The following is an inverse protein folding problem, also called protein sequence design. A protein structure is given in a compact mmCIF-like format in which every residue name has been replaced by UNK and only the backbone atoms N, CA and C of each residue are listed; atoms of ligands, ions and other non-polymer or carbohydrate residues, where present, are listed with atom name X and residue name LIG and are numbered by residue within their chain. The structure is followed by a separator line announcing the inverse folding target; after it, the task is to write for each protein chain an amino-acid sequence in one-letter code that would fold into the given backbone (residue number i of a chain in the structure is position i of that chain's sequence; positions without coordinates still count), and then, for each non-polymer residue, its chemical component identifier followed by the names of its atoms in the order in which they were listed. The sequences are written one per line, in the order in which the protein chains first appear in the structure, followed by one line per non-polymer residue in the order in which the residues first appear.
data_IF_369248508894
#
_entry.id   IF_369248508894
#
_cell.length_a   1.000
_cell.length_b   1.000
_cell.length_c   1.000
_cell.angle_alpha   90.00
_cell.angle_beta   90.00
_cell.angle_gamma   90.00
#
_symmetry.space_group_name_H-M   'P 1'
#
loop_
_entity.id
_entity.type
_entity.pdbx_description
1 polymer ?
#
# COMPACT_ATOMS: atom_id res chain seq x y z
N UNK A 1 -3.62 -14.31 -12.89
CA UNK A 1 -3.56 -13.13 -12.91
C UNK A 1 -3.16 -12.50 -14.00
N UNK A 2 -3.60 -11.09 -14.54
CA UNK A 2 -3.47 -10.25 -15.91
C UNK A 2 -2.00 -9.82 -15.81
N UNK A 3 -0.68 -9.77 -16.64
CA UNK A 3 0.98 -9.05 -16.27
C UNK A 3 0.02 -7.49 -17.11
N UNK A 4 0.57 -6.25 -16.33
CA UNK A 4 0.40 -5.15 -16.88
C UNK A 4 1.77 -5.00 -16.76
N UNK A 5 2.09 -4.13 -18.62
CA UNK A 5 3.25 -3.46 -18.21
C UNK A 5 3.82 -2.20 -16.98
N UNK A 6 5.08 -2.34 -16.53
CA UNK A 6 5.27 -1.46 -15.58
C UNK A 6 6.76 -0.64 -14.99
N UNK A 7 7.63 -0.85 -16.35
CA UNK A 7 8.86 -0.63 -16.26
C UNK A 7 9.40 0.59 -16.63
N UNK A 8 8.29 1.47 -17.67
CA UNK A 8 9.12 2.72 -18.21
C UNK A 8 7.75 3.84 -17.53
N UNK A 9 8.24 5.12 -17.60
CA UNK A 9 7.23 5.94 -17.43
C UNK A 9 6.01 6.01 -18.37
N UNK A 10 6.00 5.76 -19.39
CA UNK A 10 5.06 5.28 -20.71
C UNK A 10 4.14 4.11 -20.21
N UNK A 11 4.97 3.22 -19.71
CA UNK A 11 4.26 1.79 -19.24
C UNK A 11 3.21 2.25 -18.15
N UNK A 12 3.40 2.85 -17.36
CA UNK A 12 2.84 3.62 -16.03
C UNK A 12 1.69 4.42 -16.63
N UNK A 13 1.81 5.26 -17.02
CA UNK A 13 1.15 6.21 -17.57
C UNK A 13 -0.15 5.49 -18.57
N UNK A 14 0.28 4.34 -19.20
CA UNK A 14 -0.90 3.71 -19.81
C UNK A 14 -1.58 2.40 -18.96
N UNK A 15 -1.04 2.43 -18.21
CA UNK A 15 -1.78 1.43 -16.85
C UNK A 15 -2.22 1.70 -16.32
N UNK A 16 -2.44 3.49 -15.53
CA UNK A 16 -2.93 4.12 -14.50
C UNK A 16 -4.65 3.39 -14.31
N UNK A 17 -5.51 4.04 -15.91
CA UNK A 17 -6.60 4.08 -15.58
C UNK A 17 -7.60 2.33 -15.67
N UNK A 18 -6.71 1.43 -15.94
CA UNK A 18 -6.71 -0.04 -16.07
C UNK A 18 -6.38 -0.46 -14.68
N UNK A 19 -5.50 -0.22 -14.55
CA UNK A 19 -5.33 -0.76 -12.71
C UNK A 19 -6.21 0.56 -11.84
N UNK A 20 -6.13 1.36 -11.74
CA UNK A 20 -7.28 2.15 -11.06
C UNK A 20 -8.66 1.62 -10.91
N UNK A 21 -9.22 1.33 -12.44
CA UNK A 21 -10.50 0.82 -12.37
C UNK A 21 -10.84 -0.21 -11.91
N UNK A 22 -9.62 -1.56 -11.97
CA UNK A 22 -9.43 -2.99 -11.08
C UNK A 22 -9.55 -2.59 -9.83
N UNK A 23 -9.11 -2.14 -9.21
CA UNK A 23 -8.93 -1.70 -7.71
C UNK A 23 -10.00 -1.15 -7.30
N UNK A 24 -10.75 0.07 -7.89
CA UNK A 24 -12.01 0.68 -7.99
C UNK A 24 -13.36 -0.78 -7.85
N UNK A 25 -12.87 -1.30 -8.50
CA UNK A 25 -14.05 -2.49 -8.62
C UNK A 25 -13.52 -3.49 -7.32
N UNK A 26 -12.92 -3.64 -6.54
CA UNK A 26 -12.46 -4.69 -5.80
C UNK A 26 -11.68 -5.20 -6.19
N UNK A 27 -10.93 -5.30 -7.02
CA UNK A 27 -9.87 -6.00 -7.38
C UNK A 27 -8.21 -5.98 -6.61
N UNK A 28 -7.78 -6.65 -6.42
CA UNK A 28 -5.93 -7.00 -5.82
C UNK A 28 -5.21 -6.95 -6.71
N UNK A 29 -3.58 -5.71 -6.51
CA UNK A 29 -2.35 -6.28 -7.58
C UNK A 29 -1.26 -6.36 -6.85
N UNK A 30 -0.71 -7.21 -7.78
CA UNK A 30 0.74 -6.84 -7.19
C UNK A 30 1.46 -6.06 -7.80
N UNK A 31 2.46 -4.98 -7.10
CA UNK A 31 3.20 -4.06 -7.85
C UNK A 31 4.37 -3.93 -7.17
N UNK A 32 5.51 -3.54 -8.15
CA UNK A 32 7.06 -3.29 -7.46
C UNK A 32 7.07 -1.99 -6.74
N UNK A 33 7.92 -2.10 -5.51
CA UNK A 33 8.50 -0.41 -5.00
C UNK A 33 9.74 -0.55 -4.61
N UNK A 34 10.46 0.50 -3.95
CA UNK A 34 11.66 0.81 -3.74
C UNK A 34 12.51 -0.54 -2.15
N UNK A 35 11.44 -1.45 -1.96
CA UNK A 35 12.29 -2.14 -1.31
C UNK A 35 11.76 -3.65 -1.37
N UNK A 36 10.39 -3.71 -2.00
CA UNK A 36 10.17 -5.48 -2.28
C UNK A 36 8.99 -5.17 -2.79
N UNK A 37 8.30 -6.60 -3.64
CA UNK A 37 7.12 -6.51 -4.37
C UNK A 37 6.03 -6.62 -3.83
N UNK A 38 5.38 -6.00 -3.68
CA UNK A 38 3.70 -5.73 -2.88
C UNK A 38 2.55 -6.78 -3.29
N UNK A 39 1.83 -7.01 -2.43
CA UNK A 39 0.18 -6.96 -2.92
C UNK A 39 -0.28 -5.93 -2.27
N UNK A 40 -1.47 -5.41 -2.97
CA UNK A 40 -1.95 -4.13 -2.60
C UNK A 40 -4.02 -4.37 -3.00
N UNK A 41 -4.79 -3.73 -2.56
CA UNK A 41 -5.85 -3.17 -2.16
C UNK A 41 -6.36 -1.96 -2.28
N UNK A 42 -7.33 -0.93 -2.32
CA UNK A 42 -7.75 0.02 -2.02
C UNK A 42 -8.31 -0.34 0.18
N UNK A 43 -8.14 0.51 0.63
CA UNK A 43 -8.26 0.59 1.98
C UNK A 43 -9.66 0.91 2.14
N UNK A 44 -10.31 -0.24 1.81
CA UNK A 44 -11.66 -0.50 2.47
C UNK A 44 -11.57 -1.75 2.60
N UNK A 45 -12.98 -1.51 4.04
CA UNK A 45 -13.10 -3.00 4.56
C UNK A 45 -12.96 -4.43 3.80
N UNK A 46 -13.81 -4.39 2.70
CA UNK A 46 -14.22 -5.86 1.90
C UNK A 46 -12.71 -6.11 1.26
N UNK A 47 -12.08 -4.79 0.71
CA UNK A 47 -10.78 -5.19 -0.23
C UNK A 47 -9.60 -5.29 0.84
N UNK A 48 -9.48 -5.11 2.18
CA UNK A 48 -8.29 -5.68 3.25
C UNK A 48 -8.91 -6.52 3.50
N UNK A 49 -9.97 -7.19 3.95
CA UNK A 49 -10.51 -8.58 4.26
C UNK A 49 -10.17 -9.86 2.81
N UNK A 50 -9.99 -8.95 1.52
CA UNK A 50 -9.77 -10.30 0.50
C UNK A 50 -8.32 -9.89 0.60
N UNK A 51 -7.50 -9.18 0.47
CA UNK A 51 -6.04 -9.25 0.92
C UNK A 51 -5.80 -9.92 2.17
N UNK A 52 -6.54 -10.14 3.30
CA UNK A 52 -6.25 -10.80 4.40
C UNK A 52 -6.18 -12.57 3.88
N UNK A 53 -7.21 -12.95 3.35
CA UNK A 53 -7.38 -14.07 2.76
C UNK A 53 -6.67 -14.70 1.67
N UNK A 54 -5.93 -13.65 0.51
CA UNK A 54 -5.21 -13.95 -0.28
C UNK A 54 -3.57 -14.63 0.95
N UNK A 55 -3.52 -13.84 1.83
CA UNK A 55 -2.36 -13.78 2.75
C UNK A 55 -2.70 -14.67 3.68
N UNK A 56 -3.08 -15.46 3.72
CA UNK A 56 -4.21 -16.50 4.72
C UNK A 56 -3.23 -15.68 5.97
N UNK A 57 -3.87 -14.46 6.46
CA UNK A 57 -2.68 -13.77 7.19
C UNK A 57 -3.69 -13.56 8.26
N UNK A 58 -3.30 -13.80 9.91
CA UNK A 58 -3.71 -13.43 11.07
C UNK A 58 -4.46 -12.27 11.30
N UNK A 59 -5.43 -11.84 12.09
CA UNK A 59 -5.74 -10.72 11.95
C UNK A 59 -4.85 -9.29 13.07
N UNK A 60 -3.92 -9.88 13.73
CA UNK A 60 -2.71 -9.89 14.75
C UNK A 60 -1.50 -9.03 13.87
N UNK A 61 -1.38 -9.15 12.50
CA UNK A 61 -0.56 -8.55 11.73
C UNK A 61 -1.55 -7.36 10.92
N UNK A 62 -0.92 -5.98 11.13
CA UNK A 62 -1.82 -5.23 10.20
C UNK A 62 -1.36 -5.02 9.06
N UNK A 63 -1.76 -4.38 7.68
CA UNK A 63 -1.12 -4.17 6.37
C UNK A 63 -0.64 -2.40 7.16
N UNK A 64 0.31 -2.17 5.98
CA UNK A 64 0.73 -0.50 6.25
C UNK A 64 -0.27 -0.08 4.93
N UNK A 65 -0.27 1.45 4.85
CA UNK A 65 -0.94 2.30 3.55
C UNK A 65 0.43 2.92 3.18
N UNK A 66 0.00 2.75 1.79
CA UNK A 66 0.94 3.63 0.78
C UNK A 66 0.26 5.03 -0.03
N UNK A 67 0.84 6.19 0.64
CA UNK A 67 0.01 7.43 0.45
C UNK A 67 1.19 8.08 -0.72
N UNK A 68 0.49 8.87 -1.63
CA UNK A 68 1.03 9.94 -2.52
C UNK A 68 1.82 10.81 -2.04
N UNK A 69 1.36 11.07 -0.43
CA UNK A 69 1.87 12.89 -0.07
C UNK A 69 1.60 12.20 1.68
N UNK A 70 2.04 13.47 2.29
CA UNK A 70 1.29 13.68 4.09
C UNK A 70 0.13 13.97 3.74
N UNK A 71 -0.52 15.00 2.43
CA UNK A 71 -1.71 15.72 2.90
C UNK A 71 -2.65 14.48 2.78
N UNK A 72 -2.45 13.19 1.97
CA UNK A 72 -3.64 12.05 1.89
C UNK A 72 -3.27 11.25 2.98
N UNK A 73 -2.58 11.27 3.82
CA UNK A 73 -2.47 10.61 4.84
C UNK A 73 -3.04 11.35 6.07
N UNK A 74 -3.45 12.79 6.10
CA UNK A 74 -3.75 13.79 7.03
C UNK A 74 -5.43 13.74 6.71
N UNK A 75 -5.74 13.55 6.15
CA UNK A 75 -6.84 13.46 4.70
C UNK A 75 -7.57 12.42 5.32
N UNK A 76 -6.82 11.37 5.65
CA UNK A 76 -7.59 10.09 6.75
C UNK A 76 -7.80 10.00 8.21
N UNK A 77 -7.36 11.09 8.63
CA UNK A 77 -7.52 11.70 10.17
C UNK A 77 -6.20 11.03 10.83
N UNK A 78 -4.99 10.76 9.97
CA UNK A 78 -4.03 10.68 10.88
C UNK A 78 -2.96 11.55 11.17
N UNK A 79 -2.65 11.64 12.09
CA UNK A 79 -2.08 12.35 12.86
C UNK A 79 -0.34 12.57 13.14
N UNK A 80 0.30 13.12 12.80
CA UNK A 80 1.75 13.60 13.20
C UNK A 80 2.05 14.65 14.50
N UNK A 81 2.94 13.85 15.11
CA UNK A 81 3.24 14.44 16.45
C UNK A 81 4.72 14.97 15.67
N UNK A 82 5.81 15.95 16.61
CA UNK A 82 6.45 16.41 16.54
C UNK A 82 7.82 15.23 16.04
N UNK A 83 7.82 14.38 16.51
CA UNK A 83 8.71 13.60 16.17
C UNK A 83 8.65 12.97 14.27
N UNK A 84 7.28 12.05 14.46
CA UNK A 84 7.12 11.53 13.51
C UNK A 84 6.70 12.90 12.41
N UNK A 85 6.51 14.29 12.83
CA UNK A 85 6.41 15.43 11.43
C UNK A 85 8.18 15.17 11.30
N UNK A 86 8.85 14.88 12.34
CA UNK A 86 10.68 15.38 11.79
C UNK A 86 11.09 14.35 10.73
N UNK A 87 10.73 13.09 11.25
CA UNK A 87 10.90 12.02 10.62
C UNK A 87 10.61 11.69 8.92
N UNK A 88 9.23 12.00 9.08
CA UNK A 88 8.40 11.88 7.44
C UNK A 88 9.09 13.26 6.61
N UNK A 89 10.07 14.76 7.02
CA UNK A 89 10.30 15.50 6.53
C UNK A 89 11.97 15.07 6.17
N UNK A 90 12.45 13.96 6.68
CA UNK A 90 13.66 13.42 6.52
C UNK A 90 13.50 12.53 5.80
N UNK A 91 13.07 11.82 5.43
CA UNK A 91 12.63 9.75 5.05
C UNK A 91 11.63 9.97 3.92
N UNK A 92 10.97 10.86 4.02
CA UNK A 92 10.00 10.93 3.36
C UNK A 92 9.93 11.24 1.70
N UNK A 93 9.58 11.41 0.45
CA UNK A 93 9.45 9.96 -0.02
C UNK A 93 10.42 8.98 0.63
N UNK A 94 10.59 7.34 0.49
CA UNK A 94 11.47 6.60 0.66
C UNK A 94 10.83 5.39 1.93
N UNK A 95 12.22 4.53 2.25
CA UNK A 95 11.44 3.06 2.72
C UNK A 95 11.05 3.52 4.37
N UNK A 96 11.14 4.51 4.84
CA UNK A 96 10.54 4.81 6.40
C UNK A 96 8.75 4.77 6.43
N UNK A 97 8.37 3.46 7.28
CA UNK A 97 6.86 3.02 7.68
C UNK A 97 6.90 3.87 9.56
N UNK A 98 6.23 4.65 9.32
CA UNK A 98 5.33 5.43 10.49
C UNK A 98 4.35 4.63 11.27
N UNK A 99 4.27 4.47 12.14
CA UNK A 99 2.72 3.76 12.94
C UNK A 99 2.08 5.36 13.41
N UNK A 100 1.15 6.07 12.72
CA UNK A 100 0.33 7.15 13.17
C UNK A 100 -0.87 6.51 14.01
N UNK A 101 -1.38 7.73 15.20
CA UNK A 101 -2.68 7.76 15.57
C UNK A 101 -3.49 8.12 14.75
N UNK A 102 -4.87 7.81 15.17
CA UNK A 102 -5.87 8.20 14.18
C UNK A 102 -6.86 7.25 13.05
N UNK A 103 -7.74 7.53 12.41
CA UNK A 103 -7.82 7.14 11.11
C UNK A 103 -9.18 6.48 11.31
N UNK A 104 -10.08 6.58 13.42
CA UNK A 104 -10.87 6.35 13.21
C UNK A 104 -12.41 6.55 12.37
N UNK A 105 -13.03 5.88 12.00
CA UNK A 105 -14.18 6.05 11.15
C UNK A 105 -14.26 6.75 9.63
N UNK A 106 -12.63 6.40 9.20
CA UNK A 106 -12.11 6.67 8.17
C UNK A 106 -11.44 5.56 7.57
N UNK A 107 -10.63 4.86 8.32
CA UNK A 107 -10.05 3.97 8.04
C UNK A 107 -10.50 2.25 8.21
N UNK A 108 -10.45 1.90 7.82
CA UNK A 108 -11.34 -0.18 8.42
C UNK A 108 -10.02 -0.16 9.89
N UNK A 109 -10.67 -0.41 11.13
CA UNK A 109 -10.19 -1.23 11.89
C UNK A 109 -9.21 -2.28 11.78
N UNK A 110 -9.39 -3.22 10.72
CA UNK A 110 -8.44 -4.17 9.98
C UNK A 110 -6.84 -3.47 9.93
N UNK A 111 -6.68 -1.95 9.88
CA UNK A 111 -5.55 -1.59 9.27
C UNK A 111 -4.93 -1.39 10.91
N UNK A 112 -5.69 -1.11 11.49
CA UNK A 112 -5.07 -0.82 13.61
C UNK A 112 -3.95 -1.64 14.03
N UNK A 113 -2.98 -1.85 14.44
CA UNK A 113 -2.23 -2.50 15.05
C UNK A 113 -2.56 -2.59 16.69
N UNK A 114 -2.22 -3.86 17.55
CA UNK A 114 -2.37 -3.44 18.38
C UNK A 114 -1.88 -2.48 19.32
N UNK A 115 -0.95 -1.42 18.88
CA UNK A 115 -0.19 -0.30 19.19
C UNK A 115 -1.52 0.80 19.06
N UNK A 116 -2.91 0.73 18.60
CA UNK A 116 -3.44 1.24 18.70
C UNK A 116 -3.44 2.09 17.07
N UNK A 117 -1.83 2.14 16.55
CA UNK A 117 -2.11 2.92 14.91
C UNK A 117 -1.95 2.56 14.02
N UNK A 118 -1.89 3.36 12.80
CA UNK A 118 -1.88 2.53 11.08
C UNK A 118 -0.51 2.56 10.83
N UNK A 119 -0.12 1.75 10.01
CA UNK A 119 1.39 1.93 10.03
C UNK A 119 1.37 2.46 8.57
N UNK A 120 2.35 3.78 7.77
CA UNK A 120 2.00 4.47 6.67
C UNK A 120 3.35 4.51 6.18
N UNK A 121 3.37 4.68 4.77
CA UNK A 121 4.98 5.04 4.07
C UNK A 121 4.50 5.87 2.69
N UNK A 122 4.81 6.91 2.72
CA UNK A 122 5.48 7.73 1.27
C UNK A 122 5.68 7.38 0.29
N UNK A 123 5.97 6.06 -0.14
CA UNK A 123 6.82 5.32 -1.27
C UNK A 123 7.91 6.53 -2.24
N UNK A 124 9.06 6.26 -2.53
CA UNK A 124 9.78 6.69 -3.24
C UNK A 124 9.56 6.30 -4.98
N UNK A 125 9.31 5.01 -4.94
CA UNK A 125 8.27 4.13 -6.18
C UNK A 125 7.95 5.37 -7.10
N UNK A 126 8.46 5.79 -8.37
CA UNK A 126 8.22 6.63 -9.19
C UNK A 126 6.60 6.47 -9.49
N UNK A 127 6.76 5.14 -9.95
CA UNK A 127 4.90 4.27 -10.42
C UNK A 127 3.86 4.21 -9.69
N UNK A 128 4.54 3.85 -8.47
CA UNK A 128 3.19 3.35 -7.82
C UNK A 128 2.94 4.62 -6.69
N UNK A 129 4.16 5.92 -6.83
CA UNK A 129 3.16 7.01 -6.00
C UNK A 129 2.63 8.03 -7.03
N UNK A 130 2.85 7.74 -8.23
CA UNK A 130 1.54 7.78 -9.46
C UNK A 130 0.60 7.41 -9.44
N UNK A 131 0.23 6.21 -9.27
CA UNK A 131 -0.76 4.97 -9.17
C UNK A 131 -1.64 5.90 -8.15
N UNK A 132 -0.66 5.95 -6.82
CA UNK A 132 -1.58 6.39 -5.26
C UNK A 132 -2.34 7.42 -5.51
N UNK A 133 -1.43 8.04 -6.64
CA UNK A 133 -2.15 10.02 -6.63
C UNK A 133 -3.47 9.73 -7.71
N UNK A 134 -3.44 9.00 -9.03
CA UNK A 134 -4.13 8.74 -9.69
C UNK A 134 -5.73 7.96 -9.16
N UNK A 135 -5.56 7.50 -8.16
CA UNK A 135 -6.49 6.72 -7.53
C UNK A 135 -6.88 7.43 -6.20
N UNK A 136 -6.22 8.35 -5.74
CA UNK A 136 -7.21 9.21 -5.12
C UNK A 136 -7.12 9.13 -3.53
N UNK A 137 -6.93 7.90 -3.26
CA UNK A 137 -7.07 7.74 -2.11
C UNK A 137 -5.62 6.41 -1.44
N UNK A 138 -5.38 5.79 -0.18
CA UNK A 138 -4.46 4.97 -0.07
C UNK A 138 -4.28 4.08 -0.29
N UNK A 139 -3.35 3.15 -0.59
CA UNK A 139 -3.49 1.83 -1.02
C UNK A 139 -2.98 1.27 0.22
N UNK A 140 -3.65 -0.09 0.24
CA UNK A 140 -3.05 -1.44 1.74
C UNK A 140 -2.14 -1.64 0.76
N UNK A 141 -1.12 -2.13 1.36
CA UNK A 141 -0.02 -2.72 1.09
C UNK A 141 0.70 -3.90 2.17
N UNK A 142 0.79 -4.94 1.83
CA UNK A 142 2.03 -6.25 2.24
C UNK A 142 3.09 -6.60 1.12
N UNK A 143 4.47 -7.17 1.74
CA UNK A 143 4.75 -7.85 0.62
C UNK A 143 4.35 -9.12 -0.04
N UNK A 144 4.82 -9.33 -1.29
CA UNK A 144 4.03 -9.94 -2.25
C UNK A 144 4.87 -11.35 -2.12
N UNK A 145 4.54 -12.45 -1.19
CA UNK A 145 4.61 -13.33 -0.85
C UNK A 145 4.11 -14.48 -0.38
N UNK A 146 4.25 -15.92 -0.42
CA UNK A 146 3.43 -16.73 0.36
C UNK A 146 3.88 -16.66 1.97
N UNK A 147 2.76 -17.12 2.19
CA UNK A 147 2.62 -17.12 3.90
C UNK A 147 3.84 -17.92 4.60
N UNK A 148 4.82 -17.26 5.03
CA UNK A 148 5.89 -17.86 5.72
C UNK A 148 7.61 -17.98 4.83
N UNK A 149 7.27 -17.87 3.25
CA UNK A 149 8.27 -17.47 2.25
C UNK A 149 8.65 -16.70 2.55
N UNK A 150 10.00 -16.25 2.10
CA UNK A 150 10.78 -14.65 1.69
C UNK A 150 9.84 -13.56 0.66
N UNK A 151 9.63 -12.64 0.32
CA UNK A 151 9.88 -11.55 -0.48
C UNK A 151 10.00 -12.45 -2.12
N UNK A 152 9.22 -12.00 -2.88
CA UNK A 152 9.58 -12.75 -4.18
C UNK A 152 10.27 -11.44 -4.58
N UNK A 153 11.59 -12.60 -5.80
CA UNK A 153 12.50 -11.48 -6.38
C UNK A 153 12.30 -11.03 -7.50
N UNK A 154 11.17 -11.32 -8.21
CA UNK A 154 11.02 -10.47 -9.24
C UNK A 154 8.94 -10.92 -9.38
N UNK A 155 8.63 -10.32 -10.48
CA UNK A 155 7.00 -10.46 -10.90
C UNK A 155 7.05 -11.85 -11.35
N UNK A 156 7.85 -12.52 -12.04
CA UNK A 156 7.43 -13.96 -12.86
C UNK A 156 7.16 -14.91 -11.36
N UNK A 157 8.06 -14.77 -10.23
CA UNK A 157 7.68 -15.66 -9.07
C UNK A 157 6.70 -15.50 -8.36
N UNK A 158 5.58 -13.94 -8.66
CA UNK A 158 4.71 -14.14 -8.52
C UNK A 158 3.47 -14.96 -9.45
N UNK A 159 3.68 -14.10 -10.29
CA UNK A 159 2.37 -14.93 -11.56
C UNK A 159 2.64 -16.79 -11.33
N UNK A 160 4.16 -17.36 -11.04
CA UNK A 160 3.74 -18.70 -11.09
C UNK A 160 2.78 -19.10 -9.47
N UNK A 161 2.42 -18.11 -8.73
CA UNK A 161 1.86 -18.51 -7.26
C UNK A 161 0.35 -18.24 -7.46
#
# INVERSE_FOLDING_TARGET
MKPVPFRSEGDVEAALDYVSAHLRAGGLIAYPTETVYGFGSRARATEVQALQQLKGRRPDKPFLLLVSDRGMAEAQGLAFNPSASALARAFWPGPLTLVLPGGSGRLPDQLRGPEGGIAVRWTSHKGVARLVGALGEPLTSTSANLPGSPPAPGAEAIVQD
#
